data_IF_337895464162
#
_entry.id   IF_337895464162
#
_cell.length_a   1.000
_cell.length_b   1.000
_cell.length_c   1.000
_cell.angle_alpha   90.00
_cell.angle_beta   90.00
_cell.angle_gamma   90.00
#
_symmetry.space_group_name_H-M   'P 1'
#
loop_
_entity.id
_entity.type
_entity.pdbx_description
1 polymer ?
#
# COMPACT_ATOMS: atom_id res chain seq x y z
N UNK A 1 -8.58 6.28 1.67
CA UNK A 1 -7.02 7.10 0.75
C UNK A 1 -7.54 5.25 0.33
N UNK A 2 -6.72 4.92 -1.01
CA UNK A 2 -6.92 3.43 -1.23
C UNK A 2 -6.43 2.91 -0.42
N UNK A 3 -6.33 1.39 -0.11
CA UNK A 3 -6.00 0.44 1.10
C UNK A 3 -4.51 0.17 0.32
N UNK A 4 -3.67 0.12 1.08
CA UNK A 4 -2.21 -0.56 0.74
C UNK A 4 -2.24 -2.66 0.80
N UNK A 5 -1.62 -3.37 0.39
CA UNK A 5 -1.74 -5.14 0.83
C UNK A 5 -0.81 -4.71 1.92
N UNK A 6 -0.83 -5.73 3.24
CA UNK A 6 -0.10 -5.21 4.42
C UNK A 6 1.74 -5.52 4.02
N UNK A 7 2.03 -6.43 3.05
CA UNK A 7 3.12 -6.34 2.80
C UNK A 7 3.83 -5.19 2.31
N UNK A 8 2.81 -4.53 1.61
CA UNK A 8 3.31 -3.01 1.16
C UNK A 8 3.47 -1.81 2.25
N UNK A 9 2.47 -2.22 3.30
CA UNK A 9 2.29 -1.22 4.07
C UNK A 9 3.33 -1.69 5.37
N UNK A 10 3.93 -3.01 5.56
CA UNK A 10 5.54 -3.09 6.57
C UNK A 10 6.17 -2.29 5.37
N UNK A 11 6.68 -2.42 4.36
CA UNK A 11 7.58 -1.90 3.29
C UNK A 11 7.75 -0.53 3.37
N UNK A 12 6.14 0.08 3.40
CA UNK A 12 6.34 1.73 4.28
C UNK A 12 6.93 1.77 5.32
N UNK A 13 6.64 1.39 6.29
CA UNK A 13 7.21 1.46 7.39
C UNK A 13 9.26 1.04 7.78
N UNK A 14 9.43 0.15 6.45
CA UNK A 14 11.03 0.27 6.95
C UNK A 14 11.50 1.12 6.50
N UNK A 15 10.74 1.49 5.34
CA UNK A 15 11.18 2.86 4.32
C UNK A 15 11.37 4.22 5.30
N UNK A 16 10.11 4.53 6.11
CA UNK A 16 9.62 5.95 7.39
C UNK A 16 11.08 5.46 8.44
N UNK A 17 11.21 3.82 8.61
CA UNK A 17 12.14 3.76 9.72
C UNK A 17 13.91 3.85 9.12
N UNK A 18 14.17 3.52 7.80
CA UNK A 18 15.14 3.83 7.31
C UNK A 18 15.53 5.21 7.12
N UNK A 19 14.72 6.16 6.07
CA UNK A 19 14.69 7.27 5.86
C UNK A 19 15.02 8.47 7.57
N UNK A 20 14.76 7.83 8.32
CA UNK A 20 14.70 8.26 9.51
C UNK A 20 16.01 8.48 10.20
N UNK A 21 16.39 7.24 10.16
CA UNK A 21 18.01 6.81 10.37
C UNK A 21 19.06 7.02 10.02
N UNK A 22 18.74 7.78 8.27
CA UNK A 22 19.50 8.07 7.52
C UNK A 22 19.94 9.03 7.43
N UNK A 23 18.31 10.15 7.67
CA UNK A 23 18.50 11.36 8.14
C UNK A 23 19.42 11.92 9.21
N UNK A 24 18.82 11.09 10.43
CA UNK A 24 20.24 11.48 11.97
C UNK A 24 21.16 11.22 11.57
N UNK A 25 21.85 10.39 10.70
CA UNK A 25 23.48 10.08 10.33
C UNK A 25 23.75 11.29 9.60
N UNK A 26 23.06 11.45 8.54
CA UNK A 26 23.41 12.34 6.99
C UNK A 26 23.29 13.86 7.92
N UNK A 27 22.58 14.27 8.76
CA UNK A 27 22.22 16.00 9.10
C UNK A 27 23.34 15.92 10.37
N UNK A 28 24.36 14.67 10.85
CA UNK A 28 25.50 15.13 11.84
C UNK A 28 26.97 14.57 10.84
N UNK A 29 26.79 14.46 9.24
CA UNK A 29 27.90 14.36 8.47
C UNK A 29 28.48 13.11 8.78
N UNK A 30 27.60 12.50 9.21
CA UNK A 30 28.14 10.57 9.97
C UNK A 30 28.16 10.01 8.54
N UNK A 31 29.24 9.47 7.88
CA UNK A 31 29.01 8.34 6.98
C UNK A 31 27.67 7.28 7.46
N UNK A 32 27.00 6.82 6.33
CA UNK A 32 25.56 6.10 6.27
C UNK A 32 25.89 4.93 5.54
N UNK A 33 26.06 3.89 6.68
CA UNK A 33 26.75 2.59 6.19
C UNK A 33 25.28 1.50 6.65
N UNK A 34 25.26 0.73 5.54
CA UNK A 34 23.86 -0.19 6.08
C UNK A 34 23.97 -1.02 7.22
N UNK A 35 25.74 -1.20 7.72
CA UNK A 35 25.55 -1.97 8.99
C UNK A 35 24.77 -1.08 9.93
N UNK A 36 24.89 0.29 9.92
CA UNK A 36 24.40 1.03 10.88
C UNK A 36 22.58 1.50 10.74
N UNK A 37 22.47 1.35 9.81
CA UNK A 37 21.25 1.60 9.06
C UNK A 37 19.95 0.20 9.25
N UNK A 38 20.51 -0.77 9.25
CA UNK A 38 19.89 -2.02 9.57
C UNK A 38 19.93 -1.84 11.08
N UNK A 39 20.79 -1.68 11.83
CA UNK A 39 21.16 -2.08 13.41
C UNK A 39 19.79 -0.88 14.10
N UNK A 40 19.82 0.73 13.39
CA UNK A 40 18.67 1.47 13.62
C UNK A 40 17.42 0.92 13.57
N UNK A 41 17.24 0.52 12.21
CA UNK A 41 15.58 0.44 11.41
C UNK A 41 15.38 -0.98 12.66
N UNK A 42 16.19 -2.46 12.97
CA UNK A 42 16.24 -3.14 13.17
C UNK A 42 15.39 -3.17 15.14
N UNK A 43 16.39 -2.02 15.64
CA UNK A 43 15.85 -1.21 17.23
C UNK A 43 14.48 -0.68 17.29
N UNK A 44 14.77 0.10 15.94
CA UNK A 44 12.76 0.98 15.98
C UNK A 44 11.72 0.00 15.45
N UNK A 45 12.03 -1.52 14.39
CA UNK A 45 10.65 -1.47 14.30
C UNK A 45 10.71 -3.14 15.25
N UNK A 46 11.45 -3.63 15.78
CA UNK A 46 11.42 -4.72 16.12
C UNK A 46 11.23 -6.00 15.32
N UNK A 47 11.63 -5.62 13.89
CA UNK A 47 11.46 -6.23 12.73
C UNK A 47 12.93 -6.94 12.24
N UNK A 48 12.95 -8.18 11.72
CA UNK A 48 13.95 -8.08 10.45
C UNK A 48 14.33 -7.53 9.41
N UNK A 49 15.22 -6.86 8.92
CA UNK A 49 15.92 -5.55 7.97
C UNK A 49 17.24 -6.35 7.13
N UNK A 50 17.37 -6.66 5.98
CA UNK A 50 18.25 -6.90 5.00
C UNK A 50 18.77 -6.19 3.86
N UNK A 51 19.40 -6.07 3.58
CA UNK A 51 19.60 -5.55 1.82
C UNK A 51 19.06 -5.73 0.85
N UNK A 52 17.70 -7.24 1.11
CA UNK A 52 16.78 -7.22 0.07
C UNK A 52 15.52 -6.05 0.14
N UNK A 53 15.31 -6.18 1.58
CA UNK A 53 14.64 -4.53 1.66
C UNK A 53 14.99 -3.12 1.12
N UNK A 54 16.13 -3.24 1.36
CA UNK A 54 16.90 -1.36 0.61
C UNK A 54 16.63 -1.84 -0.78
N UNK A 55 16.75 -2.90 -1.56
CA UNK A 55 16.63 -3.36 -3.01
C UNK A 55 15.21 -3.31 -3.23
N UNK A 56 14.33 -3.85 -2.32
CA UNK A 56 12.97 -3.28 -2.70
C UNK A 56 12.72 -1.72 -2.69
N UNK A 57 12.81 -1.26 -1.51
CA UNK A 57 12.73 0.50 -1.44
C UNK A 57 13.51 0.84 -2.61
N UNK A 58 14.54 0.53 -2.81
CA UNK A 58 15.34 1.25 -4.47
C UNK A 58 14.29 1.27 -5.53
N UNK A 59 13.52 -0.20 -5.70
CA UNK A 59 12.28 -0.35 -6.58
C UNK A 59 11.21 0.64 -6.49
N UNK A 60 11.17 0.61 -5.57
CA UNK A 60 9.84 1.55 -5.33
C UNK A 60 10.16 3.18 -5.60
N UNK A 61 11.23 3.78 -4.95
CA UNK A 61 11.48 5.20 -4.83
C UNK A 61 12.75 4.92 -5.40
N UNK A 62 13.34 4.64 -6.70
CA UNK A 62 14.97 4.84 -7.28
C UNK A 62 15.45 5.81 -7.35
N UNK A 63 14.86 7.09 -6.79
CA UNK A 63 15.69 8.25 -6.90
C UNK A 63 15.90 8.99 -5.96
N UNK A 64 15.32 7.71 -4.53
CA UNK A 64 15.43 7.96 -3.32
C UNK A 64 16.93 8.03 -2.92
N UNK A 65 17.66 7.44 -2.77
CA UNK A 65 18.83 7.25 -2.34
C UNK A 65 19.98 7.00 -3.71
N UNK A 66 21.95 7.08 -3.05
CA UNK A 66 22.46 6.73 -3.76
C UNK A 66 23.14 5.92 -3.16
N UNK A 67 23.20 4.58 -3.59
CA UNK A 67 24.30 3.31 -3.01
C UNK A 67 25.63 3.31 -3.60
N UNK A 68 26.49 3.35 -3.00
CA UNK A 68 28.16 3.15 -3.45
C UNK A 68 28.46 2.04 -2.54
N UNK A 69 29.73 1.70 -2.49
CA UNK A 69 30.42 0.56 -2.00
C UNK A 69 31.88 1.03 -1.92
N UNK A 70 31.97 1.23 -0.30
CA UNK A 70 33.09 2.14 0.17
C UNK A 70 34.25 1.65 0.42
N UNK A 71 36.02 1.68 0.83
CA UNK A 71 36.28 1.11 2.02
C UNK A 71 36.91 2.23 2.63
N UNK A 72 37.71 1.30 4.18
CA UNK A 72 38.20 2.63 5.14
C UNK A 72 37.54 3.21 5.72
N UNK A 73 35.41 2.89 5.73
CA UNK A 73 34.87 3.78 6.61
C UNK A 73 35.31 3.57 8.40
N UNK A 74 35.94 4.27 8.83
CA UNK A 74 36.18 3.97 10.64
C UNK A 74 34.71 3.39 11.13
N UNK A 75 34.80 2.00 11.34
CA UNK A 75 34.39 1.16 12.62
C UNK A 75 35.09 0.93 13.94
N UNK A 76 33.79 1.18 14.75
CA UNK A 76 34.13 1.02 16.34
C UNK A 76 34.81 -0.06 16.63
N UNK A 77 34.60 -0.87 15.95
CA UNK A 77 35.02 -2.48 16.02
C UNK A 77 36.30 -3.00 15.23
N UNK A 78 37.78 -3.40 16.00
CA UNK A 78 38.77 -4.07 15.33
C UNK A 78 38.74 -5.33 14.86
N UNK A 79 37.53 -5.70 14.81
CA UNK A 79 36.95 -7.01 14.03
C UNK A 79 36.41 -7.30 12.56
N UNK A 80 36.67 -5.84 12.07
CA UNK A 80 36.25 -5.99 10.92
C UNK A 80 37.64 -5.21 10.16
N UNK A 81 38.13 -5.68 8.82
CA UNK A 81 39.42 -5.72 8.40
C UNK A 81 39.43 -4.54 7.79
N UNK A 82 40.24 -3.72 8.03
CA UNK A 82 40.51 -1.74 7.24
C UNK A 82 40.24 -2.18 5.57
N UNK A 83 40.44 -3.53 5.25
CA UNK A 83 40.08 -3.75 3.55
C UNK A 83 38.74 -4.18 3.23
N UNK A 84 37.55 -4.29 4.25
CA UNK A 84 36.14 -4.82 3.75
C UNK A 84 34.99 -3.48 3.04
N UNK A 85 34.63 -3.67 2.15
CA UNK A 85 33.95 -3.21 1.44
C UNK A 85 32.65 -3.11 2.11
N UNK A 86 32.01 -1.83 2.32
CA UNK A 86 30.61 -1.54 2.79
C UNK A 86 29.70 -0.81 2.02
N UNK A 87 28.48 -1.29 1.73
CA UNK A 87 27.72 -0.46 1.38
C UNK A 87 27.13 0.66 1.98
N UNK A 88 26.90 1.80 1.14
CA UNK A 88 27.08 3.46 2.30
C UNK A 88 26.00 3.70 1.42
N UNK A 89 24.37 4.71 1.82
CA UNK A 89 23.69 4.99 1.59
C UNK A 89 23.45 6.47 1.66
N UNK A 90 23.47 7.33 0.59
CA UNK A 90 23.39 8.80 0.44
C UNK A 90 22.11 9.35 -0.01
N UNK A 91 21.25 10.18 0.94
CA UNK A 91 19.84 10.20 0.39
C UNK A 91 20.24 11.67 -1.06
N UNK A 92 19.22 11.28 -1.98
CA UNK A 92 19.39 12.29 -2.76
C UNK A 92 18.19 13.53 -2.26
N UNK A 93 18.72 14.54 -2.82
CA UNK A 93 17.93 16.14 -2.25
C UNK A 93 17.75 16.77 -3.24
N UNK A 94 16.46 17.29 -4.01
CA UNK A 94 16.87 18.37 -4.59
C UNK A 94 17.52 19.49 -4.02
N UNK A 95 18.57 20.38 -4.76
CA UNK A 95 18.89 21.40 -4.10
C UNK A 95 18.30 22.69 -3.99
N UNK A 96 18.19 23.06 -3.06
CA UNK A 96 17.53 24.74 -2.97
C UNK A 96 18.39 25.38 -2.52
N UNK A 97 18.50 26.84 -3.60
CA UNK A 97 19.76 27.48 -4.15
C UNK A 97 20.14 28.35 -2.97
N UNK A 98 20.26 28.02 -1.63
CA UNK A 98 20.85 28.13 -0.55
C UNK A 98 22.51 27.85 -0.46
N UNK A 99 23.22 28.77 0.16
CA UNK A 99 24.73 28.15 0.60
C UNK A 99 24.75 27.85 2.23
N UNK A 100 23.86 26.32 2.33
CA UNK A 100 23.51 25.93 3.27
C UNK A 100 24.25 24.37 2.75
N UNK A 101 24.72 23.61 3.90
CA UNK A 101 24.95 22.43 3.79
C UNK A 101 23.96 21.36 3.81
N UNK A 102 23.54 20.83 2.61
CA UNK A 102 22.90 19.61 2.12
C UNK A 102 22.17 19.07 3.90
N UNK A 103 20.69 19.06 4.06
CA UNK A 103 20.29 18.68 5.44
C UNK A 103 18.60 17.87 4.89
N UNK A 104 18.77 16.97 5.35
CA UNK A 104 17.42 15.89 5.34
C UNK A 104 16.81 16.29 6.47
N UNK A 105 15.73 17.34 5.89
CA UNK A 105 14.58 18.10 7.27
C UNK A 105 13.75 17.43 7.43
N UNK A 106 12.77 18.17 8.31
CA UNK A 106 11.41 17.21 8.67
C UNK A 106 10.35 17.11 7.23
N UNK A 107 10.55 18.62 6.48
CA UNK A 107 9.98 18.46 5.30
C UNK A 107 10.12 17.47 4.37
N UNK A 108 11.73 17.61 3.95
CA UNK A 108 12.03 16.46 3.26
C UNK A 108 11.64 15.14 3.35
N UNK A 109 11.38 14.59 5.02
CA UNK A 109 11.07 13.31 5.47
C UNK A 109 9.09 13.17 4.83
N UNK A 110 8.90 13.90 5.52
CA UNK A 110 7.05 13.75 4.82
C UNK A 110 7.15 13.99 3.49
N UNK A 111 7.83 14.64 2.43
CA UNK A 111 7.28 14.78 1.57
C UNK A 111 8.22 13.14 0.80
N UNK A 112 9.27 12.92 1.05
CA UNK A 112 9.84 11.60 0.74
C UNK A 112 9.10 10.36 1.27
N UNK A 113 8.30 10.46 2.29
CA UNK A 113 7.27 9.24 2.78
C UNK A 113 5.68 9.27 2.22
N UNK A 114 5.05 10.52 1.33
CA UNK A 114 3.83 10.92 0.29
C UNK A 114 4.48 10.02 -0.68
N UNK A 115 5.87 10.85 -1.09
CA UNK A 115 6.32 10.41 -2.35
C UNK A 115 6.08 8.19 -2.28
N UNK A 116 6.87 8.26 -1.74
CA UNK A 116 7.47 6.50 -1.77
C UNK A 116 5.44 5.51 -1.54
N UNK A 117 4.56 6.36 -0.62
CA UNK A 117 3.42 6.22 -0.29
C UNK A 117 2.68 6.14 -1.63
N UNK A 118 2.57 6.97 -2.34
CA UNK A 118 1.94 7.23 -3.68
C UNK A 118 2.51 6.00 -4.60
N UNK A 119 3.93 5.80 -4.75
CA UNK A 119 4.73 5.21 -5.61
C UNK A 119 4.19 3.33 -5.18
N UNK A 120 4.06 3.04 -4.34
CA UNK A 120 3.15 1.87 -3.70
C UNK A 120 2.10 1.62 -3.86
N UNK A 121 1.12 2.83 -3.95
CA UNK A 121 -0.35 2.61 -4.51
C UNK A 121 -0.47 2.52 -5.84
N UNK A 122 0.36 3.46 -6.94
CA UNK A 122 0.60 3.08 -7.89
C UNK A 122 1.20 1.45 -8.64
N UNK A 123 2.03 0.77 -7.29
CA UNK A 123 2.01 -0.12 -8.25
C UNK A 123 0.84 -1.34 -7.98
N UNK A 124 0.10 -1.25 -6.85
CA UNK A 124 -1.33 -1.94 -6.59
C UNK A 124 -2.37 -1.47 -7.65
N UNK A 125 -2.18 -0.22 -8.09
CA UNK A 125 -2.98 0.33 -9.21
C UNK A 125 -3.06 -0.53 -10.94
N UNK A 126 -1.30 -0.81 -11.04
CA UNK A 126 -1.59 -1.05 -12.15
C UNK A 126 -1.71 -3.16 -11.96
N UNK A 127 -1.55 -3.40 -11.20
CA UNK A 127 -2.38 -5.10 -10.85
C UNK A 127 -3.45 -5.36 -10.61
N UNK A 128 -4.70 -3.73 -10.56
CA UNK A 128 -5.93 -3.65 -9.83
C UNK A 128 -6.09 -3.64 -11.60
N UNK A 129 -5.55 -2.72 -12.34
CA UNK A 129 -6.05 -2.95 -13.88
C UNK A 129 -5.81 -3.80 -14.95
N UNK A 130 -4.98 -4.70 -14.64
CA UNK A 130 -4.94 -5.98 -15.27
C UNK A 130 -5.90 -7.02 -14.68
N UNK A 131 -6.53 -6.70 -13.56
CA UNK A 131 -7.13 -7.60 -12.71
C UNK A 131 -8.58 -7.12 -13.49
N UNK A 132 -9.11 -6.19 -13.41
CA UNK A 132 -10.29 -5.06 -14.14
C UNK A 132 -10.47 -5.79 -15.66
N UNK A 133 -9.77 -5.58 -16.56
CA UNK A 133 -9.40 -6.35 -17.65
C UNK A 133 -9.60 -7.49 -17.81
N UNK A 134 -9.56 -8.23 -16.70
CA UNK A 134 -9.83 -9.82 -16.93
C UNK A 134 -11.03 -10.25 -16.48
N UNK A 135 -12.06 -9.51 -16.27
CA UNK A 135 -13.50 -9.44 -15.63
C UNK A 135 -14.32 -9.25 -17.08
N UNK A 136 -15.18 -10.45 -16.84
CA UNK A 136 -16.46 -10.35 -17.68
C UNK A 136 -17.66 -9.69 -17.45
N UNK A 137 -18.16 -8.67 -17.84
CA UNK A 137 -17.44 -7.62 -18.97
C UNK A 137 -16.17 -6.98 -18.56
N UNK A 138 -15.17 -6.67 -19.60
CA UNK A 138 -13.61 -6.10 -18.99
C UNK A 138 -14.17 -4.47 -18.65
N UNK A 139 -13.90 -3.99 -17.28
CA UNK A 139 -14.05 -2.66 -16.95
C UNK A 139 -12.57 -2.02 -17.27
N UNK A 140 -12.67 -0.59 -17.23
CA UNK A 140 -11.88 0.26 -17.39
C UNK A 140 -12.35 1.55 -16.67
N UNK A 141 -11.23 1.90 -15.74
CA UNK A 141 -11.65 3.14 -14.58
C UNK A 141 -10.20 3.80 -14.52
N UNK A 142 -10.38 5.10 -14.95
CA UNK A 142 -9.19 6.04 -15.23
C UNK A 142 -8.43 6.09 -13.61
N UNK A 143 -6.74 5.98 -13.49
CA UNK A 143 -6.23 5.75 -12.16
C UNK A 143 -6.15 6.91 -11.43
N UNK A 144 -6.81 8.37 -11.99
CA UNK A 144 -6.79 9.50 -11.56
C UNK A 144 -7.98 9.85 -10.52
N UNK A 145 -9.22 9.25 -11.12
CA UNK A 145 -10.31 8.94 -10.40
C UNK A 145 -10.94 7.86 -9.64
N UNK A 146 -9.86 6.78 -9.33
CA UNK A 146 -10.22 5.79 -8.63
C UNK A 146 -10.19 6.04 -6.86
N UNK A 147 -10.97 6.01 -6.24
CA UNK A 147 -11.31 6.60 -4.45
C UNK A 147 -11.45 5.41 -3.98
N UNK A 148 -11.76 3.54 -4.67
CA UNK A 148 -11.65 2.34 -3.95
C UNK A 148 -11.14 1.33 -4.98
N UNK A 149 -10.84 0.61 -4.20
CA UNK A 149 -10.50 -1.05 -4.94
C UNK A 149 -12.12 -1.76 -5.48
N UNK A 150 -11.98 -2.06 -6.54
CA UNK A 150 -12.99 -3.40 -6.90
C UNK A 150 -13.54 -4.36 -5.88
N UNK A 151 -14.20 -4.45 -5.50
CA UNK A 151 -14.82 -5.31 -4.05
C UNK A 151 -14.19 -7.15 -4.39
N UNK A 152 -14.26 -7.41 -5.59
CA UNK A 152 -13.34 -9.32 -5.87
C UNK A 152 -12.17 -8.73 -6.09
N UNK A 153 -11.33 -7.53 -5.62
CA UNK A 153 -10.29 -7.19 -5.62
C UNK A 153 -9.17 -7.83 -4.83
N UNK A 154 -8.72 -8.69 -4.73
CA UNK A 154 -7.91 -9.33 -3.00
C UNK A 154 -6.51 -8.66 -3.55
N UNK A 155 -6.55 -7.15 -2.58
CA UNK A 155 -5.22 -6.53 -2.27
C UNK A 155 -4.25 -6.99 -1.56
N UNK A 156 -4.48 -8.04 -0.73
CA UNK A 156 -3.30 -8.92 -0.34
C UNK A 156 -2.32 -9.91 -1.05
N UNK A 157 -2.87 -10.29 -2.76
CA UNK A 157 -2.76 -11.43 -3.25
C UNK A 157 -1.57 -10.23 -4.32
N UNK A 158 -1.68 -9.74 -4.42
CA UNK A 158 -0.67 -8.75 -5.17
C UNK A 158 0.60 -8.90 -5.38
N UNK A 159 1.46 -9.22 -6.36
CA UNK A 159 2.60 -9.25 -5.86
C UNK A 159 3.94 -9.04 -5.54
N UNK A 160 4.76 -9.65 -4.77
CA UNK A 160 5.79 -8.75 -4.16
C UNK A 160 6.97 -8.04 -5.14
N UNK A 161 7.29 -6.96 -4.39
CA UNK A 161 7.94 -6.31 -5.25
C UNK A 161 9.47 -6.70 -5.32
N UNK A 162 10.01 -7.49 -6.33
CA UNK A 162 11.06 -7.21 -6.65
C UNK A 162 11.93 -6.97 -6.58
N UNK A 163 13.55 -6.84 -6.10
CA UNK A 163 14.74 -5.94 -4.94
C UNK A 163 15.17 -5.68 -5.77
N UNK A 164 15.64 -4.38 -6.30
CA UNK A 164 16.32 -3.78 -7.95
C UNK A 164 17.77 -4.47 -7.06
N UNK A 165 18.55 -4.57 -7.94
CA UNK A 165 19.90 -4.64 -7.56
C UNK A 165 21.14 -3.38 -6.78
N UNK A 166 21.70 -4.04 -5.68
CA UNK A 166 22.53 -2.95 -5.16
C UNK A 166 23.78 -3.15 -5.63
N UNK A 167 24.83 -2.14 -5.26
CA UNK A 167 26.22 -1.99 -5.93
C UNK A 167 26.91 -2.94 -5.29
N UNK A 168 27.35 -4.24 -5.54
CA UNK A 168 28.35 -5.39 -5.63
C UNK A 168 29.32 -5.00 -4.89
N UNK A 169 30.82 -5.08 -3.70
CA UNK A 169 32.31 -5.06 -3.85
C UNK A 169 32.33 -5.23 -5.23
N UNK A 170 33.31 -4.48 -5.79
CA UNK A 170 34.06 -4.85 -6.95
C UNK A 170 34.97 -5.88 -6.87
N UNK A 171 34.81 -7.38 -7.71
CA UNK A 171 35.61 -8.10 -7.53
C UNK A 171 37.26 -8.02 -7.07
N UNK A 172 37.84 -7.79 -6.12
CA UNK A 172 39.08 -8.15 -6.07
C UNK A 172 39.11 -9.57 -6.02
N UNK A 173 40.09 -10.07 -6.90
CA UNK A 173 40.41 -10.73 -7.05
C UNK A 173 41.72 -11.32 -5.81
N UNK A 174 41.16 -12.32 -5.17
CA UNK A 174 41.66 -12.55 -3.26
C UNK A 174 42.45 -13.98 -4.18
N UNK A 175 43.25 -13.34 -5.04
CA UNK A 175 44.44 -14.47 -5.09
C UNK A 175 45.38 -14.47 -4.49
N UNK A 176 44.81 -14.73 -3.05
CA UNK A 176 45.58 -15.49 -1.94
C UNK A 176 44.92 -16.66 -1.40
N UNK A 177 45.38 -17.56 -2.47
CA UNK A 177 45.11 -19.20 -2.46
C UNK A 177 46.77 -19.38 -1.70
N UNK A 178 46.94 -20.27 -0.68
CA UNK A 178 47.65 -20.58 0.35
C UNK A 178 48.74 -21.09 -0.65
N UNK A 179 48.16 -21.30 -2.24
CA UNK A 179 49.93 -21.57 -3.10
C UNK A 179 50.50 -20.77 -3.66
N UNK A 180 49.81 -19.21 -3.77
CA UNK A 180 50.61 -18.46 -4.48
C UNK A 180 51.59 -17.62 -3.28
N UNK A 181 50.92 -17.60 -1.90
CA UNK A 181 51.61 -17.69 -0.69
C UNK A 181 52.90 -17.92 -0.64
N UNK A 182 52.49 -19.20 -0.89
CA UNK A 182 53.77 -20.57 -0.37
C UNK A 182 54.75 -20.62 -1.85
N UNK A 183 54.01 -19.72 -3.05
CA UNK A 183 55.25 -19.61 -4.32
C UNK A 183 55.98 -18.75 -3.85
N UNK A 184 55.48 -17.51 -3.69
CA UNK A 184 56.15 -16.52 -3.31
C UNK A 184 57.28 -16.45 -2.16
N UNK A 185 57.05 -17.21 -0.94
CA UNK A 185 57.87 -17.95 0.01
C UNK A 185 59.13 -18.53 -0.59
N UNK A 186 58.36 -19.69 -1.86
CA UNK A 186 60.12 -20.04 -2.67
C UNK A 186 60.27 -19.75 -3.36
N UNK A 187 60.49 -18.36 -4.05
CA UNK A 187 61.13 -17.16 -4.48
C UNK A 187 61.73 -16.51 -4.04
N UNK A 188 61.73 -16.51 -2.22
CA UNK A 188 62.54 -16.16 -1.09
C UNK A 188 63.38 -17.18 -0.53
N UNK A 189 63.17 -18.32 -1.02
CA UNK A 189 64.27 -19.18 -0.58
C UNK A 189 65.86 -19.28 -1.33
N UNK A 190 66.57 -19.38 -0.76
CA UNK A 190 68.07 -18.98 -1.29
C UNK A 190 68.31 -20.51 -1.78
N UNK A 191 69.05 -20.72 -2.84
CA UNK A 191 69.21 -21.96 -4.00
C UNK A 191 69.89 -23.23 -3.04
N UNK A 192 70.59 -22.51 -1.91
CA UNK A 192 71.12 -24.01 -1.51
C UNK A 192 69.86 -24.96 -0.56
N UNK A 193 68.94 -23.56 -0.27
CA UNK A 193 67.42 -24.87 0.59
C UNK A 193 66.82 -25.42 -0.10
N UNK A 194 66.67 -24.94 -1.15
CA UNK A 194 65.68 -25.80 -2.20
C UNK A 194 66.61 -26.79 -2.74
N UNK A 195 67.61 -26.89 -2.90
CA UNK A 195 68.24 -28.32 -3.41
C UNK A 195 68.26 -29.25 -2.12
N UNK A 196 68.29 -28.45 -0.99
CA UNK A 196 68.13 -29.29 0.55
C UNK A 196 66.80 -30.00 0.49
N UNK A 197 65.82 -29.49 -0.02
CA UNK A 197 64.46 -29.79 0.16
C UNK A 197 63.93 -30.88 -1.28
N UNK A 198 64.50 -30.64 -2.26
CA UNK A 198 64.14 -31.42 -3.61
C UNK A 198 64.79 -33.14 -3.24
N UNK A 199 66.15 -32.79 -2.59
CA UNK A 199 66.76 -34.58 -2.25
C UNK A 199 66.04 -34.76 -1.22
N UNK A 200 64.97 -34.27 -0.03
CA UNK A 200 63.98 -34.53 0.87
C UNK A 200 62.93 -35.46 0.26
N UNK A 201 62.33 -34.81 -1.18
CA UNK A 201 61.24 -35.05 -1.44
C UNK A 201 61.85 -36.32 -2.46
N UNK A 202 62.55 -36.42 -3.17
CA UNK A 202 62.81 -37.57 -4.13
C UNK A 202 63.00 -38.89 -2.99
N UNK A 203 63.21 -38.58 -1.98
CA UNK A 203 64.03 -39.70 -0.74
C UNK A 203 62.48 -40.04 -0.63
N UNK A 204 61.00 -39.15 -0.78
CA UNK A 204 60.08 -39.78 -0.11
C UNK A 204 58.99 -40.29 -0.98
N UNK A 205 59.19 -40.25 -2.11
CA UNK A 205 58.51 -40.52 -3.71
C UNK A 205 58.27 -42.14 -3.78
N UNK A 206 58.96 -42.59 -3.24
CA UNK A 206 59.58 -44.47 -3.25
C UNK A 206 58.62 -45.17 -2.75
N UNK A 207 57.43 -44.91 -2.44
CA UNK A 207 56.11 -45.38 -2.17
C UNK A 207 55.01 -45.14 -2.62
N UNK A 208 54.36 -45.77 -4.09
CA UNK A 208 52.83 -46.22 -3.78
C UNK A 208 52.27 -45.63 -5.02
N UNK A 209 51.95 -46.42 -5.85
CA UNK A 209 51.07 -46.08 -7.51
C UNK A 209 50.19 -45.54 -7.15
N UNK A 210 49.01 -44.91 -8.53
CA UNK A 210 47.62 -44.00 -8.51
C UNK A 210 46.85 -45.57 -8.74
N UNK A 211 45.30 -44.71 -9.90
CA UNK A 211 44.67 -43.92 -9.94
C UNK A 211 43.46 -44.59 -10.24
N UNK A 212 42.48 -43.67 -10.02
CA UNK A 212 41.57 -42.99 -11.46
C UNK A 212 39.90 -42.72 -11.43
N UNK A 213 39.23 -41.78 -12.53
CA UNK A 213 38.04 -41.01 -11.94
C UNK A 213 36.54 -41.34 -12.61
N UNK A 214 36.18 -40.53 -13.02
CA UNK A 214 34.90 -41.14 -13.68
C UNK A 214 33.70 -39.74 -13.14
N UNK A 215 32.94 -39.37 -14.87
CA UNK A 215 31.88 -37.75 -14.27
C UNK A 215 31.16 -38.58 -15.64
N UNK A 216 29.78 -38.10 -16.25
CA UNK A 216 28.96 -37.14 -15.93
C UNK A 216 27.55 -37.40 -16.57
N UNK A 217 26.49 -36.19 -16.38
CA UNK A 217 25.06 -36.41 -16.98
C UNK A 217 24.04 -36.05 -16.90
N UNK A 218 23.27 -34.80 -16.66
CA UNK A 218 22.42 -34.50 -18.53
C UNK A 218 20.80 -34.76 -17.89
N UNK A 219 20.21 -33.57 -17.99
CA UNK A 219 18.63 -33.45 -18.72
C UNK A 219 17.59 -32.73 -18.17
N UNK A 220 16.58 -32.58 -18.83
CA UNK A 220 15.98 -31.30 -19.22
C UNK A 220 14.39 -31.47 -19.54
N UNK A 221 13.42 -30.20 -19.82
CA UNK A 221 12.19 -30.23 -19.19
C UNK A 221 10.69 -29.92 -20.12
N UNK A 222 9.64 -30.27 -19.32
CA UNK A 222 8.62 -29.57 -20.27
C UNK A 222 7.27 -29.04 -19.11
N UNK A 223 6.68 -28.29 -19.28
CA UNK A 223 5.44 -27.65 -20.75
C UNK A 223 4.07 -27.58 -20.05
N UNK A 224 3.37 -26.45 -20.32
CA UNK A 224 2.17 -26.24 -19.84
C UNK A 224 0.85 -26.62 -20.40
N UNK A 225 -0.15 -26.74 -19.59
CA UNK A 225 -1.39 -26.90 -19.84
C UNK A 225 -2.66 -25.89 -19.01
N UNK A 226 -3.88 -25.05 -19.96
CA UNK A 226 -4.90 -25.05 -19.57
C UNK A 226 -5.60 -24.98 -19.72
N UNK A 227 -7.13 -25.15 -19.25
CA UNK A 227 -8.67 -25.47 -19.20
C UNK A 227 -9.10 -24.07 -19.14
N UNK A 228 -9.97 -23.06 -19.72
CA UNK A 228 -11.21 -22.35 -19.51
C UNK A 228 -12.68 -23.06 -19.53
N UNK A 229 -13.59 -23.75 -18.37
CA UNK A 229 -14.82 -23.21 -18.42
C UNK A 229 -15.58 -22.68 -18.06
N UNK A 230 -16.77 -21.94 -18.66
CA UNK A 230 -17.78 -21.49 -18.32
C UNK A 230 -18.55 -22.44 -17.68
N UNK A 231 -19.60 -22.35 -16.75
CA UNK A 231 -20.66 -23.51 -16.62
C UNK A 231 -21.57 -23.23 -17.64
N UNK A 232 -22.50 -24.03 -17.99
CA UNK A 232 -23.75 -24.21 -18.73
C UNK A 232 -25.35 -24.02 -17.79
N UNK A 233 -25.02 -22.46 -16.87
CA UNK A 233 -26.18 -22.83 -16.18
C UNK A 233 -27.59 -21.93 -16.18
N UNK A 234 -27.33 -21.02 -17.82
CA UNK A 234 -28.66 -20.67 -18.26
C UNK A 234 -29.43 -20.37 -19.71
N UNK A 235 -29.82 -21.60 -19.20
CA UNK A 235 -30.89 -22.03 -20.58
C UNK A 235 -32.41 -21.40 -20.24
N UNK A 236 -32.15 -20.51 -20.37
CA UNK A 236 -34.02 -19.57 -20.62
C UNK A 236 -33.94 -18.20 -20.08
N UNK A 237 -32.82 -17.54 -20.16
CA UNK A 237 -32.99 -15.85 -19.94
C UNK A 237 -32.13 -15.60 -21.15
N UNK A 238 -32.82 -14.62 -21.97
CA UNK A 238 -32.44 -14.03 -23.38
C UNK A 238 -30.87 -13.28 -23.15
N UNK A 239 -29.77 -13.61 -23.99
CA UNK A 239 -28.74 -13.16 -24.18
C UNK A 239 -28.61 -11.57 -24.24
N UNK A 240 -29.67 -11.24 -24.84
CA UNK A 240 -29.51 -9.86 -24.48
C UNK A 240 -29.88 -8.40 -23.44
N UNK A 241 -30.83 -9.87 -22.31
CA UNK A 241 -30.97 -9.50 -21.17
C UNK A 241 -29.90 -9.52 -19.99
N UNK A 242 -29.33 -10.20 -20.50
CA UNK A 242 -27.87 -11.14 -19.58
C UNK A 242 -27.00 -9.78 -19.71
N UNK A 243 -26.89 -9.57 -20.89
CA UNK A 243 -25.65 -8.33 -21.62
C UNK A 243 -26.27 -6.88 -21.08
N UNK A 244 -27.77 -6.64 -21.35
CA UNK A 244 -27.98 -5.49 -20.51
C UNK A 244 -27.68 -5.47 -19.32
N UNK A 245 -28.04 -6.16 -18.20
CA UNK A 245 -27.71 -6.94 -16.71
C UNK A 245 -26.44 -6.58 -15.90
N UNK A 246 -25.30 -7.27 -17.11
CA UNK A 246 -24.03 -7.11 -16.72
C UNK A 246 -23.09 -5.48 -17.02
N UNK A 247 -24.01 -4.80 -18.49
CA UNK A 247 -23.70 -3.57 -18.88
C UNK A 247 -23.80 -2.72 -17.54
N UNK A 248 -25.40 -2.86 -17.08
CA UNK A 248 -26.14 -2.10 -15.66
C UNK A 248 -24.98 -1.93 -14.40
N UNK A 249 -24.96 -3.39 -14.46
CA UNK A 249 -24.21 -3.64 -12.99
C UNK A 249 -22.67 -2.92 -13.03
N UNK A 250 -22.19 -3.37 -14.08
CA UNK A 250 -20.59 -2.82 -14.33
C UNK A 250 -20.76 -0.83 -14.60
N UNK A 251 -21.45 -0.45 -14.99
CA UNK A 251 -22.03 0.98 -15.14
C UNK A 251 -21.82 1.54 -13.45
N UNK A 252 -22.75 0.92 -12.67
CA UNK A 252 -22.84 1.14 -11.25
C UNK A 252 -21.55 0.35 -10.30
N UNK A 253 -21.20 -0.39 -10.76
CA UNK A 253 -19.34 -0.80 -10.20
C UNK A 253 -18.75 0.63 -10.53
N UNK A 254 -18.52 0.98 -11.50
CA UNK A 254 -18.04 2.14 -12.12
C UNK A 254 -18.20 3.20 -11.14
N UNK A 255 -19.27 3.45 -11.18
CA UNK A 255 -20.06 4.53 -10.60
C UNK A 255 -19.25 4.46 -9.06
N UNK A 256 -19.28 3.42 -8.49
CA UNK A 256 -19.24 3.21 -6.90
C UNK A 256 -17.56 3.02 -6.73
N UNK A 257 -16.71 3.01 -7.57
CA UNK A 257 -14.80 3.19 -7.61
C UNK A 257 -14.71 4.75 -7.77
N UNK A 258 -15.56 5.79 -8.58
CA UNK A 258 -14.95 7.14 -8.76
C UNK A 258 -15.48 7.43 -8.18
N UNK A 259 -16.66 7.24 -6.87
CA UNK A 259 -17.33 8.35 -6.91
C UNK A 259 -16.98 9.10 -5.53
N UNK A 260 -17.16 10.18 -5.19
CA UNK A 260 -16.42 11.59 -4.09
C UNK A 260 -16.98 11.09 -2.84
N UNK A 261 -15.93 11.25 -1.79
CA UNK A 261 -16.39 10.99 -0.41
C UNK A 261 -17.73 11.76 -0.04
N UNK A 262 -17.92 13.34 -0.03
CA UNK A 262 -18.72 13.85 0.33
C UNK A 262 -20.08 13.49 -0.65
N UNK A 263 -20.59 13.07 -1.39
CA UNK A 263 -21.93 12.25 -2.46
C UNK A 263 -21.93 10.96 -1.53
N UNK A 264 -21.06 10.63 -1.35
CA UNK A 264 -21.45 8.91 -0.39
C UNK A 264 -22.03 9.36 0.61
N UNK A 265 -21.25 10.54 1.89
CA UNK A 265 -22.34 10.97 3.07
C UNK A 265 -23.57 11.05 3.14
N UNK A 266 -23.67 12.16 1.76
CA UNK A 266 -25.05 12.63 1.16
C UNK A 266 -25.99 11.26 0.87
N UNK A 267 -25.42 10.43 -0.14
CA UNK A 267 -26.29 9.14 0.08
C UNK A 267 -26.73 8.65 1.35
N UNK A 268 -25.60 8.15 1.96
CA UNK A 268 -25.71 7.75 3.42
C UNK A 268 -27.24 8.30 4.44
N UNK A 269 -27.07 9.35 4.28
CA UNK A 269 -27.75 10.46 4.81
C UNK A 269 -29.51 10.07 3.55
N UNK A 270 -29.44 10.20 2.18
CA UNK A 270 -30.49 10.02 1.91
C UNK A 270 -31.46 8.57 2.05
N UNK A 271 -30.58 7.61 2.16
CA UNK A 271 -30.92 6.09 2.01
C UNK A 271 -31.72 6.20 3.98
N UNK A 272 -31.36 6.71 4.95
CA UNK A 272 -32.04 6.74 6.14
C UNK A 272 -33.46 7.17 5.64
N UNK A 273 -33.72 8.03 5.39
CA UNK A 273 -34.45 9.39 4.99
C UNK A 273 -36.08 8.49 5.00
N UNK A 274 -35.99 7.75 3.89
CA UNK A 274 -37.38 7.14 4.25
C UNK A 274 -37.77 6.40 5.61
N UNK A 275 -36.70 5.55 6.47
CA UNK A 275 -37.29 5.38 7.20
C UNK A 275 -37.74 6.18 8.58
N UNK A 276 -36.59 7.08 8.45
CA UNK A 276 -36.91 8.41 9.18
C UNK A 276 -38.71 9.20 9.04
N UNK A 277 -38.91 9.65 7.83
CA UNK A 277 -40.03 10.19 7.57
C UNK A 277 -41.42 9.36 8.12
N UNK A 278 -41.04 7.84 7.95
CA UNK A 278 -41.95 6.79 8.43
C UNK A 278 -42.10 6.87 10.09
N UNK A 279 -41.00 7.48 10.87
CA UNK A 279 -41.15 7.12 12.43
C UNK A 279 -41.35 9.37 12.66
N UNK A 280 -40.97 9.87 11.83
CA UNK A 280 -41.77 11.26 12.25
C UNK A 280 -43.31 10.98 12.18
N UNK A 281 -43.88 10.52 10.66
CA UNK A 281 -45.47 10.44 11.06
C UNK A 281 -45.60 9.88 12.24
N UNK A 282 -45.22 8.81 12.58
CA UNK A 282 -45.88 7.87 13.34
C UNK A 282 -46.02 8.84 15.10
N UNK A 283 -44.66 9.76 14.70
CA UNK A 283 -44.52 10.32 16.34
C UNK A 283 -45.63 11.92 16.13
N UNK A 284 -45.65 11.96 14.92
CA UNK A 284 -46.91 13.02 15.05
C UNK A 284 -48.23 13.02 15.26
N UNK A 285 -48.67 11.63 14.72
CA UNK A 285 -49.94 11.35 15.07
C UNK A 285 -49.97 10.60 16.55
N UNK A 286 -48.83 9.96 17.32
CA UNK A 286 -48.87 9.62 18.61
C UNK A 286 -49.11 11.13 19.35
N UNK A 287 -48.50 12.28 19.20
CA UNK A 287 -49.16 13.32 20.31
C UNK A 287 -49.77 13.87 19.85
N UNK A 288 -50.76 13.67 18.88
CA UNK A 288 -51.71 14.44 18.14
C UNK A 288 -51.63 16.34 17.75
N UNK A 289 -50.20 16.82 17.88
CA UNK A 289 -50.36 18.19 17.85
C UNK A 289 -50.05 18.46 16.55
N UNK A 290 -50.29 19.85 16.17
CA UNK A 290 -49.95 20.59 14.52
C UNK A 290 -48.12 20.59 14.36
N UNK A 291 -47.43 20.80 15.21
CA UNK A 291 -46.61 21.16 15.72
C UNK A 291 -45.68 20.77 16.56
N UNK A 292 -43.90 20.24 16.96
CA UNK A 292 -43.93 20.07 17.73
C UNK A 292 -42.10 20.62 17.86
N UNK A 293 -41.97 21.01 19.05
CA UNK A 293 -40.47 21.67 19.33
C UNK A 293 -39.16 19.93 17.99
N UNK A 294 -38.19 21.11 17.88
CA UNK A 294 -36.84 19.84 17.63
C UNK A 294 -36.85 19.12 18.70
N UNK A 295 -36.62 19.31 20.06
CA UNK A 295 -36.06 19.12 21.01
C UNK A 295 -36.60 17.83 21.03
N UNK A 296 -38.01 18.07 21.18
CA UNK A 296 -39.29 16.72 21.85
C UNK A 296 -39.12 15.70 20.77
N UNK A 297 -39.26 16.35 19.27
CA UNK A 297 -39.26 15.84 17.67
C UNK A 297 -38.23 14.71 18.09
N UNK A 298 -37.08 15.46 18.31
CA UNK A 298 -35.65 14.65 17.95
C UNK A 298 -35.38 13.14 19.51
N UNK A 299 -36.10 13.54 20.70
CA UNK A 299 -36.17 12.50 21.17
C UNK A 299 -36.70 11.70 21.35
N UNK A 300 -37.76 11.85 20.85
CA UNK A 300 -39.14 10.67 20.02
C UNK A 300 -38.72 9.79 19.17
N UNK A 301 -37.90 10.38 17.93
CA UNK A 301 -37.30 9.63 16.56
C UNK A 301 -36.65 8.65 17.42
N UNK A 302 -35.30 9.23 18.35
CA UNK A 302 -34.20 8.57 18.29
C UNK A 302 -34.47 7.42 19.63
N UNK A 303 -35.91 7.35 20.46
CA UNK A 303 -36.67 6.51 21.10
C UNK A 303 -37.22 5.46 20.18
N UNK A 304 -37.91 5.58 19.07
CA UNK A 304 -38.42 4.82 18.17
C UNK A 304 -37.27 4.03 16.79
N UNK A 305 -36.38 5.03 16.85
CA UNK A 305 -34.90 4.22 15.38
C UNK A 305 -34.21 3.21 16.42
N UNK A 306 -34.31 2.04 15.41
CA UNK A 306 -33.34 1.23 16.01
C UNK A 306 -32.17 1.04 15.67
N UNK A 307 -31.69 1.93 15.20
CA UNK A 307 -30.13 1.98 14.57
C UNK A 307 -29.17 3.21 15.71
N UNK A 308 -28.01 2.95 16.29
CA UNK A 308 -27.68 3.98 17.11
C UNK A 308 -27.20 5.57 16.04
N UNK A 309 -27.50 6.34 16.61
CA UNK A 309 -27.14 7.82 16.18
C UNK A 309 -26.41 8.49 17.03
N UNK A 310 -25.11 9.45 16.62
CA UNK A 310 -24.21 10.33 16.99
C UNK A 310 -25.54 11.48 17.18
N UNK A 311 -25.17 12.05 18.93
CA UNK A 311 -25.76 13.00 19.66
C UNK A 311 -25.48 14.39 18.12
N UNK A 312 -27.39 14.90 17.85
CA UNK A 312 -26.90 15.72 17.14
C UNK A 312 -27.52 15.58 15.31
N UNK A 313 -26.79 14.32 15.18
CA UNK A 313 -27.28 13.69 13.53
C UNK A 313 -28.79 14.06 13.33
N UNK A 314 -29.56 13.72 14.24
CA UNK A 314 -31.13 13.45 13.81
C UNK A 314 -31.96 14.32 13.56
N UNK A 315 -31.34 15.60 14.03
CA UNK A 315 -31.77 16.66 13.72
C UNK A 315 -30.99 17.37 12.01
N UNK A 316 -30.08 17.35 12.01
CA UNK A 316 -29.58 17.46 10.29
C UNK A 316 -30.03 16.47 9.62
N UNK A 317 -30.33 15.20 9.83
CA UNK A 317 -31.49 14.58 9.49
C UNK A 317 -32.95 14.89 9.02
N UNK A 318 -33.48 15.51 10.01
CA UNK A 318 -34.45 16.48 9.74
C UNK A 318 -34.86 18.10 9.07
N UNK A 319 -33.55 18.44 9.14
CA UNK A 319 -33.61 19.51 8.37
C UNK A 319 -33.27 19.07 6.86
N UNK A 320 -32.36 18.18 6.68
CA UNK A 320 -31.98 17.60 5.17
C UNK A 320 -33.69 17.07 4.70
N UNK A 321 -34.36 16.63 5.26
CA UNK A 321 -35.88 15.81 4.78
C UNK A 321 -36.54 17.22 4.51
N UNK A 322 -36.59 18.75 5.47
CA UNK A 322 -37.02 19.72 5.21
C UNK A 322 -36.98 20.72 3.69
N UNK A 323 -35.40 20.42 3.67
CA UNK A 323 -35.04 21.04 2.32
C UNK A 323 -35.58 20.07 1.25
N UNK A 324 -35.63 19.18 1.39
CA UNK A 324 -36.20 17.96 -0.06
C UNK A 324 -37.36 17.67 -0.20
N UNK A 325 -38.18 17.92 1.47
CA UNK A 325 -39.63 18.29 1.12
C UNK A 325 -40.49 19.22 1.91
N UNK A 326 -39.99 20.23 1.22
CA UNK A 326 -40.64 20.94 2.14
C UNK A 326 -42.31 21.50 1.99
N UNK A 327 -42.93 20.78 1.15
CA UNK A 327 -44.51 20.70 0.65
C UNK A 327 -45.10 19.91 1.96
N UNK A 328 -44.42 19.00 2.56
CA UNK A 328 -44.45 17.49 3.60
C UNK A 328 -44.22 18.39 5.20
N UNK A 329 -42.68 18.36 5.30
CA UNK A 329 -41.92 18.97 6.64
C UNK A 329 -41.36 20.27 6.45
N UNK A 330 -42.29 21.55 6.97
CA UNK A 330 -41.81 23.46 7.35
C UNK A 330 -40.91 23.16 8.83
N UNK A 331 -40.10 23.39 8.88
CA UNK A 331 -39.21 24.29 10.02
C UNK A 331 -39.41 25.25 10.04
N UNK A 332 -40.05 26.06 11.39
CA UNK A 332 -40.30 27.21 11.83
C UNK A 332 -39.89 27.35 12.93
N UNK A 333 -38.63 28.74 13.12
CA UNK A 333 -37.95 29.10 14.06
C UNK A 333 -38.48 30.38 14.32
N UNK A 334 -39.16 30.07 15.96
CA UNK A 334 -39.40 31.04 16.37
C UNK A 334 -38.98 31.37 18.17
N UNK A 335 -38.50 32.65 18.25
CA UNK A 335 -37.25 32.86 19.48
C UNK A 335 -35.74 32.04 18.62
N UNK A 336 -35.76 31.53 20.12
CA UNK A 336 -34.63 30.11 20.65
C UNK A 336 -34.94 28.98 19.29
N UNK A 337 -36.47 28.67 19.49
CA UNK A 337 -36.91 27.68 19.44
C UNK A 337 -37.40 27.04 18.30
N UNK A 338 -36.87 25.86 17.29
CA UNK A 338 -37.08 25.14 15.97
C UNK A 338 -38.89 24.14 15.70
N UNK A 339 -39.33 25.00 15.54
CA UNK A 339 -41.02 24.30 15.75
C UNK A 339 -40.98 23.29 14.31
N UNK A 340 -41.08 22.50 14.28
CA UNK A 340 -41.48 21.33 13.03
C UNK A 340 -43.49 21.09 12.98
N UNK A 341 -43.50 21.50 11.41
CA UNK A 341 -45.36 21.24 11.36
C UNK A 341 -44.96 20.04 10.08
N UNK A 342 -45.57 19.38 10.31
CA UNK A 342 -45.99 18.02 9.18
C UNK A 342 -47.26 17.70 8.44
N UNK A 343 -47.46 17.90 7.25
CA UNK A 343 -48.94 18.00 6.87
C UNK A 343 -48.86 16.38 7.21
N UNK A 344 -50.22 15.95 7.30
CA UNK A 344 -50.89 14.77 7.70
C UNK A 344 -51.55 13.83 6.45
N UNK A 345 -51.82 14.68 5.74
CA UNK A 345 -52.52 14.59 4.55
C UNK A 345 -52.36 14.25 3.70
N UNK A 346 -50.69 14.25 3.17
CA UNK A 346 -50.03 13.35 2.06
C UNK A 346 -49.86 11.99 2.41
N UNK A 347 -50.10 10.94 1.65
CA UNK A 347 -49.74 10.03 1.87
C UNK A 347 -48.26 9.60 1.97
N UNK A 348 -47.69 8.46 2.96
CA UNK A 348 -46.40 8.22 3.30
C UNK A 348 -45.72 7.14 1.98
N UNK A 349 -46.69 6.93 1.02
CA UNK A 349 -45.69 5.56 -0.42
C UNK A 349 -45.68 7.01 -1.13
N UNK A 350 -46.19 7.92 -1.50
CA UNK A 350 -45.90 9.23 -2.56
C UNK A 350 -44.47 9.86 -1.50
N UNK A 351 -44.43 10.31 -0.43
CA UNK A 351 -43.21 10.78 -0.15
C UNK A 351 -42.25 9.87 0.01
N UNK A 352 -42.15 8.32 0.21
CA UNK A 352 -41.19 7.47 0.19
C UNK A 352 -41.06 7.25 -1.31
N UNK A 353 -41.61 7.71 -2.45
CA UNK A 353 -41.39 7.27 -3.78
C UNK A 353 -41.04 8.35 -4.39
N UNK A 354 -40.86 9.95 -3.54
CA UNK A 354 -39.99 10.90 -3.77
C UNK A 354 -38.41 11.29 -3.31
N UNK A 355 -38.49 10.24 -2.29
CA UNK A 355 -37.34 10.42 -1.91
C UNK A 355 -36.65 9.11 -2.52
N UNK A 356 -37.23 8.03 -2.90
CA UNK A 356 -36.38 7.34 -3.47
C UNK A 356 -35.65 7.87 -5.00
N UNK A 357 -36.90 8.54 -5.49
CA UNK A 357 -36.59 9.58 -7.09
C UNK A 357 -35.17 10.29 -6.55
N UNK A 358 -35.21 11.15 -5.79
CA UNK A 358 -34.52 11.87 -5.14
C UNK A 358 -32.90 10.81 -4.62
N UNK A 359 -32.78 10.67 -3.88
CA UNK A 359 -31.29 9.23 -4.12
C UNK A 359 -31.47 8.28 -5.30
N UNK A 360 -32.25 8.35 -6.03
CA UNK A 360 -31.93 7.61 -7.48
C UNK A 360 -30.95 8.63 -8.28
N UNK A 361 -31.53 10.08 -8.25
CA UNK A 361 -31.11 11.10 -8.83
C UNK A 361 -29.22 11.39 -8.30
N UNK A 362 -29.31 11.07 -7.13
CA UNK A 362 -27.98 11.40 -6.58
C UNK A 362 -27.42 10.30 -6.36
N UNK A 363 -27.99 9.12 -6.87
CA UNK A 363 -27.16 7.98 -7.35
C UNK A 363 -26.05 8.31 -8.73
N UNK A 364 -27.10 8.75 -9.66
CA UNK A 364 -26.40 9.11 -11.00
C UNK A 364 -25.41 10.36 -11.24
N UNK A 365 -25.47 11.16 -10.23
CA UNK A 365 -24.48 12.15 -9.69
C UNK A 365 -23.28 11.85 -9.45
#
# INVERSE_FOLDING_TARGET
GLTLPYKYKVLAEMFRSMDTIVGMLFNRSETVTFAKVKQGVQDMMRKRFEERNVGQIKTVYPASYRFRQERNIPTFNDSVKRSDYQLTIEPVLEQEGGEGAAQLSASHLLQRRRTFGRNLVNLVKEHHKVFLASLSPPLVVPEDQLTRWHPRFNVDEVPDIIPAELPTPPHTDKVTTAQEMLARARTMLTPKMEKALANLALKTANNSSPPKPGSPGLSSPLKLASPSSSPSALKGVSQALLERIRAKETQKLQARMTRRPQQEERLLVLSRLPELARILRSVFVAEKKPALTMEVTCARMVSSYRSSMLPGEMEKHLQVLSELLPDWLSLHRIRTDTYLRLDKSVDLGHISERLARITQEEEKL
#
